data_IF_794010503335
#
_entry.id   IF_794010503335
#
_cell.length_a   1.000
_cell.length_b   1.000
_cell.length_c   1.000
_cell.angle_alpha   90.00
_cell.angle_beta   90.00
_cell.angle_gamma   90.00
#
_symmetry.space_group_name_H-M   'P 1'
#
loop_
_entity.id
_entity.type
_entity.pdbx_description
1 polymer ?
#
# COMPACT_ATOMS: atom_id res chain seq x y z
N UNK A 1 -3.13 14.10 -12.12
CA UNK A 1 -2.72 14.33 -10.97
C UNK A 1 -0.57 13.77 -11.04
N UNK A 2 -0.14 14.10 -9.88
CA UNK A 2 1.37 14.38 -9.40
C UNK A 2 1.51 12.33 -9.74
N UNK A 3 2.58 12.08 -10.33
CA UNK A 3 2.97 11.00 -10.33
C UNK A 3 3.84 10.27 -9.24
N UNK A 4 3.82 9.45 -8.25
CA UNK A 4 3.99 9.34 -6.89
C UNK A 4 4.59 7.97 -7.00
N UNK A 5 5.63 7.40 -5.93
CA UNK A 5 6.41 6.23 -5.83
C UNK A 5 5.11 5.51 -5.09
N UNK A 6 4.88 4.33 -5.49
CA UNK A 6 4.06 3.31 -5.09
C UNK A 6 4.94 1.98 -5.19
N UNK A 7 3.93 1.27 -4.17
CA UNK A 7 4.30 0.05 -3.53
C UNK A 7 3.07 -0.74 -4.07
N UNK A 8 2.98 -1.84 -5.02
CA UNK A 8 1.66 -2.63 -4.72
C UNK A 8 2.45 -4.16 -4.42
N UNK A 9 1.19 -4.19 -3.24
CA UNK A 9 2.07 -5.56 -2.34
C UNK A 9 1.13 -6.57 -2.84
N UNK A 10 2.02 -8.39 -2.92
CA UNK A 10 1.58 -9.39 -3.93
C UNK A 10 1.77 -10.41 -2.64
N UNK A 11 0.95 -11.59 -2.79
CA UNK A 11 1.82 -12.58 -2.24
C UNK A 11 2.64 -13.27 -2.66
N UNK A 12 3.83 -13.88 -1.76
CA UNK A 12 4.81 -14.03 -2.46
C UNK A 12 4.94 -15.21 -3.72
N UNK A 13 5.75 -14.55 -4.66
CA UNK A 13 6.08 -15.45 -5.68
C UNK A 13 5.08 -15.08 -6.83
N UNK A 14 4.11 -14.21 -6.53
CA UNK A 14 3.41 -13.58 -7.63
C UNK A 14 3.95 -12.01 -8.46
N UNK A 15 5.19 -11.64 -7.52
CA UNK A 15 5.64 -10.49 -8.00
C UNK A 15 6.12 -10.20 -9.49
N UNK A 16 6.88 -11.43 -10.44
CA UNK A 16 7.03 -11.19 -11.80
C UNK A 16 5.97 -10.78 -12.38
N UNK A 17 4.44 -11.40 -12.19
CA UNK A 17 3.05 -11.49 -12.85
C UNK A 17 2.40 -10.14 -12.52
N UNK A 18 2.48 -9.77 -11.26
CA UNK A 18 2.39 -8.29 -10.91
C UNK A 18 2.97 -7.04 -11.56
N UNK A 19 4.73 -7.72 -11.74
CA UNK A 19 5.22 -6.29 -12.74
C UNK A 19 5.01 -6.51 -13.97
N UNK A 20 4.43 -7.51 -14.68
CA UNK A 20 4.43 -7.26 -16.00
C UNK A 20 3.23 -6.32 -16.12
N UNK A 21 2.18 -7.27 -15.09
CA UNK A 21 0.52 -6.14 -14.97
C UNK A 21 0.42 -4.44 -14.83
N UNK A 22 1.24 -4.06 -13.70
CA UNK A 22 1.94 -2.90 -14.10
C UNK A 22 2.24 -2.22 -14.97
N UNK A 23 3.59 -2.82 -15.75
CA UNK A 23 4.10 -2.56 -17.18
C UNK A 23 3.03 -2.11 -18.07
N UNK A 24 1.86 -3.40 -18.14
CA UNK A 24 0.83 -3.17 -19.21
C UNK A 24 0.00 -1.75 -18.75
N UNK A 25 -0.12 -1.81 -17.39
CA UNK A 25 -0.51 -0.27 -16.34
C UNK A 25 0.19 0.83 -17.52
N UNK A 26 1.13 0.64 -17.70
CA UNK A 26 1.81 1.84 -18.42
C UNK A 26 3.17 2.52 -17.01
N UNK A 27 3.27 1.58 -16.00
CA UNK A 27 4.25 2.21 -15.05
C UNK A 27 5.58 1.61 -15.61
N UNK A 28 6.82 2.48 -15.15
CA UNK A 28 8.29 1.64 -14.88
C UNK A 28 7.70 0.97 -13.51
N UNK A 29 8.49 -0.08 -13.77
CA UNK A 29 9.02 -1.35 -12.06
C UNK A 29 9.94 -1.74 -12.02
N UNK A 30 9.88 -1.86 -10.66
CA UNK A 30 10.74 -2.69 -9.83
C UNK A 30 10.42 -3.46 -8.90
N UNK A 31 11.12 -4.84 -9.55
CA UNK A 31 10.52 -6.55 -9.00
C UNK A 31 11.29 -6.34 -7.04
N UNK A 32 10.59 -6.38 -6.24
CA UNK A 32 10.77 -6.13 -4.58
C UNK A 32 10.54 -7.28 -3.71
N UNK A 33 11.19 -7.97 -2.79
CA UNK A 33 10.56 -9.09 -2.04
C UNK A 33 8.96 -8.69 -1.62
N UNK A 34 8.07 -9.50 -1.82
CA UNK A 34 6.88 -9.49 -1.70
C UNK A 34 5.81 -7.99 -2.27
N UNK A 35 6.27 -8.08 -3.18
CA UNK A 35 5.48 -6.28 -4.37
C UNK A 35 6.74 -6.19 -5.51
N UNK A 36 5.91 -5.27 -5.99
CA UNK A 36 6.42 -4.43 -7.03
C UNK A 36 6.03 -2.68 -6.61
N UNK A 37 7.72 -1.88 -6.42
CA UNK A 37 7.57 -0.59 -6.41
C UNK A 37 7.35 0.20 -8.13
N UNK A 38 6.35 0.87 -8.06
CA UNK A 38 6.55 1.57 -8.97
C UNK A 38 6.88 3.76 -8.66
N UNK A 39 8.07 3.72 -8.89
CA UNK A 39 8.45 5.17 -8.50
C UNK A 39 7.85 6.44 -9.27
N UNK A 40 7.25 5.99 -10.20
CA UNK A 40 5.82 7.13 -10.76
C UNK A 40 4.87 6.28 -11.14
N UNK A 41 4.29 5.99 -10.84
CA UNK A 41 2.99 5.66 -10.91
C UNK A 41 1.57 6.50 -10.49
N UNK A 42 0.61 6.22 -11.57
CA UNK A 42 -0.83 7.25 -11.22
C UNK A 42 -1.56 6.42 -10.82
N UNK A 43 -1.67 6.21 -9.33
CA UNK A 43 -2.21 5.54 -8.24
C UNK A 43 -3.68 5.13 -8.91
N UNK A 44 -4.56 6.38 -8.89
CA UNK A 44 -6.02 5.89 -9.85
C UNK A 44 -5.66 4.70 -10.58
N UNK A 45 -5.08 4.40 -11.22
CA UNK A 45 -4.67 3.81 -12.45
C UNK A 45 -4.12 2.00 -12.00
N UNK A 46 -3.08 2.34 -11.24
CA UNK A 46 -3.27 1.17 -10.39
C UNK A 46 -4.28 0.65 -9.87
N UNK A 47 -5.07 1.84 -9.08
CA UNK A 47 -6.20 0.94 -8.12
C UNK A 47 -7.13 0.55 -8.57
N UNK A 48 -7.32 0.70 -9.92
CA UNK A 48 -8.70 0.19 -10.79
C UNK A 48 -7.98 -0.68 -11.37
N UNK A 49 -6.89 -1.02 -12.22
CA UNK A 49 -6.57 -1.96 -12.84
C UNK A 49 -5.56 -3.12 -12.48
N UNK A 50 -5.14 -2.78 -11.18
CA UNK A 50 -4.02 -3.88 -10.74
C UNK A 50 -5.50 -5.48 -10.20
N UNK A 51 -5.67 -6.32 -10.82
CA UNK A 51 -5.83 -7.82 -10.36
C UNK A 51 -5.34 -8.62 -9.57
N UNK A 52 -4.00 -8.68 -9.64
CA UNK A 52 -3.03 -9.54 -9.06
C UNK A 52 -2.49 -8.97 -7.72
N UNK A 53 -2.76 -7.70 -7.47
CA UNK A 53 -2.38 -6.20 -6.37
C UNK A 53 -3.48 -6.77 -4.87
N UNK A 54 -2.71 -7.40 -3.99
CA UNK A 54 -3.26 -7.31 -2.47
C UNK A 54 -3.56 -6.00 -2.06
N UNK A 55 -3.06 -5.01 -2.10
CA UNK A 55 -3.05 -3.52 -1.65
C UNK A 55 -1.74 -2.84 -2.18
N UNK A 56 -1.93 -1.62 -2.08
CA UNK A 56 -1.52 -0.35 -2.53
C UNK A 56 -0.77 0.87 -1.16
N UNK A 57 0.54 0.78 -1.13
CA UNK A 57 0.92 1.83 -0.27
C UNK A 57 1.18 3.31 -1.13
N UNK A 58 1.24 4.13 -0.95
CA UNK A 58 2.13 5.53 -1.20
C UNK A 58 3.18 5.60 -0.35
N UNK A 59 4.62 6.00 -0.79
CA UNK A 59 5.68 6.20 -0.36
C UNK A 59 5.80 7.40 0.10
N UNK A 60 6.18 8.24 1.23
CA UNK A 60 6.03 9.41 1.40
C UNK A 60 7.55 9.69 0.99
N UNK A 61 8.32 9.45 1.40
CA UNK A 61 10.03 8.96 1.80
C UNK A 61 10.47 8.19 2.77
N UNK A 62 11.63 8.69 2.80
CA UNK A 62 12.61 7.84 4.13
C UNK A 62 12.78 9.37 5.32
N UNK A 63 12.83 8.85 6.45
CA UNK A 63 13.24 9.17 7.96
C UNK A 63 14.54 8.33 8.28
N UNK A 64 15.67 9.46 9.29
CA UNK A 64 16.15 8.72 10.08
C UNK A 64 15.81 8.09 11.33
N UNK A 65 16.61 6.22 11.54
CA UNK A 65 15.54 5.45 12.33
C UNK A 65 15.94 6.29 13.85
N UNK A 66 17.07 6.48 14.07
CA UNK A 66 17.16 7.18 15.37
C UNK A 66 16.04 8.69 16.07
N UNK A 67 16.22 9.49 14.97
CA UNK A 67 15.18 10.54 15.32
C UNK A 67 13.67 10.24 15.02
N UNK A 68 13.63 9.10 14.51
CA UNK A 68 11.91 8.67 14.00
C UNK A 68 10.98 9.22 14.53
N UNK A 69 10.78 9.48 15.45
CA UNK A 69 9.22 10.24 15.79
C UNK A 69 9.49 11.68 15.03
N UNK A 70 10.47 12.57 15.61
CA UNK A 70 11.36 13.98 15.14
C UNK A 70 10.73 14.13 13.70
N UNK A 71 11.29 12.88 13.16
CA UNK A 71 11.96 13.50 11.94
C UNK A 71 10.34 13.32 11.33
N UNK A 72 9.20 12.50 11.94
CA UNK A 72 8.25 12.71 11.25
C UNK A 72 7.24 14.06 11.15
N UNK A 73 7.66 14.50 11.88
CA UNK A 73 6.74 16.23 11.99
C UNK A 73 7.39 16.36 10.89
N UNK A 74 8.15 16.65 10.25
CA UNK A 74 8.67 17.31 8.71
C UNK A 74 8.41 16.56 7.91
N UNK A 75 7.54 15.65 7.62
CA UNK A 75 7.02 14.63 6.24
C UNK A 75 5.44 15.60 5.96
N UNK A 76 5.43 15.45 4.34
CA UNK A 76 4.17 15.94 3.85
C UNK A 76 2.79 15.68 3.98
N UNK A 77 2.45 15.32 5.38
CA UNK A 77 1.17 14.63 6.06
C UNK A 77 0.06 15.67 5.03
N UNK A 78 -0.14 17.10 5.02
CA UNK A 78 -0.66 17.66 4.14
C UNK A 78 -1.41 17.47 3.19
N UNK A 79 -0.18 16.48 2.32
CA UNK A 79 -0.87 15.44 0.92
C UNK A 79 -2.07 14.36 1.11
N UNK A 80 -2.06 13.88 2.55
CA UNK A 80 -2.36 12.59 2.34
C UNK A 80 -3.14 12.25 3.72
N UNK A 81 -2.78 13.10 4.66
CA UNK A 81 -4.04 13.07 6.18
C UNK A 81 -5.34 14.32 5.57
N UNK A 82 -6.23 13.70 6.10
CA UNK A 82 -7.41 14.52 5.88
C UNK A 82 -7.62 14.81 8.09
N UNK A 83 -8.37 16.22 7.89
CA UNK A 83 -8.46 16.87 9.21
C UNK A 83 -9.12 15.78 9.78
N UNK A 84 -8.84 15.68 11.39
CA UNK A 84 -8.98 14.75 12.36
C UNK A 84 -9.47 13.28 12.14
N UNK A 85 -8.82 12.62 11.05
CA UNK A 85 -8.51 11.04 10.80
C UNK A 85 -7.89 10.84 11.60
N UNK A 86 -8.21 8.98 12.23
CA UNK A 86 -7.76 7.98 13.04
C UNK A 86 -6.31 8.12 12.67
N UNK A 87 -5.26 7.56 13.28
CA UNK A 87 -4.02 7.11 12.57
C UNK A 87 -3.65 5.78 13.02
N UNK A 88 -3.34 4.91 12.01
CA UNK A 88 -2.62 3.51 12.59
C UNK A 88 -1.62 3.64 12.12
N UNK A 89 -0.14 3.63 13.08
CA UNK A 89 0.99 3.24 12.55
C UNK A 89 1.20 1.56 12.53
N UNK A 90 1.96 1.05 11.76
CA UNK A 90 2.69 -0.05 11.95
C UNK A 90 4.27 0.21 11.62
N UNK A 91 4.73 -0.43 12.43
CA UNK A 91 6.20 -0.45 12.68
C UNK A 91 6.75 -1.93 12.29
N UNK A 92 8.28 -1.94 11.65
CA UNK A 92 8.46 -3.30 11.11
C UNK A 92 9.80 -2.70 10.96
N UNK A 93 10.66 -4.14 11.90
CA UNK A 93 12.48 -4.01 11.41
C UNK A 93 12.98 -3.30 12.65
N UNK A 94 12.45 -2.93 13.52
CA UNK A 94 13.01 -2.39 14.98
C UNK A 94 11.88 -3.07 16.17
N UNK A 95 12.71 -3.22 16.72
CA UNK A 95 11.92 -3.85 18.41
C UNK A 95 12.33 -2.48 18.99
N UNK A 96 11.41 -2.00 20.08
CA UNK A 96 10.80 -1.30 20.76
C UNK A 96 10.06 -0.35 21.66
N UNK A 97 9.50 -1.18 22.79
CA UNK A 97 8.84 -0.19 23.56
C UNK A 97 8.17 1.00 23.26
N UNK A 98 6.51 1.56 22.60
CA UNK A 98 6.40 2.63 22.81
C UNK A 98 6.72 3.85 21.54
N UNK A 99 7.78 3.13 20.71
CA UNK A 99 7.39 4.08 19.50
C UNK A 99 6.98 4.06 18.36
N UNK A 100 6.06 3.36 18.34
CA UNK A 100 4.97 3.04 17.53
C UNK A 100 4.23 4.08 17.97
N UNK A 101 3.72 4.10 19.51
CA UNK A 101 2.66 4.96 19.47
C UNK A 101 3.06 6.13 19.79
N UNK A 102 4.55 6.21 19.97
CA UNK A 102 4.77 7.98 19.85
C UNK A 102 4.84 8.54 18.42
N UNK A 103 4.86 7.31 17.27
CA UNK A 103 4.93 7.71 16.13
C UNK A 103 3.72 8.31 15.83
N UNK A 104 2.89 7.32 16.10
CA UNK A 104 1.04 7.58 16.11
C UNK A 104 0.77 9.15 16.47
N UNK A 105 1.11 9.19 18.06
CA UNK A 105 0.90 10.74 18.20
C UNK A 105 1.29 11.64 17.95
N UNK A 106 2.26 11.72 17.38
CA UNK A 106 3.09 12.70 15.65
C UNK A 106 2.06 12.81 15.24
N UNK A 107 1.87 11.71 14.27
CA UNK A 107 0.98 12.05 12.97
C UNK A 107 -0.54 12.49 13.53
N UNK A 108 -1.24 11.88 14.20
CA UNK A 108 -2.22 12.09 14.81
C UNK A 108 -2.68 13.80 15.04
N UNK A 109 -1.57 14.33 15.90
CA UNK A 109 -1.30 15.69 15.94
C UNK A 109 -1.18 16.53 14.58
N UNK A 110 -0.70 16.24 13.76
CA UNK A 110 -1.18 16.92 12.42
C UNK A 110 -2.68 17.00 11.98
N UNK A 111 -3.13 15.28 11.73
CA UNK A 111 -4.36 15.20 11.60
C UNK A 111 -5.23 16.24 12.26
N UNK A 112 -5.33 16.70 13.97
CA UNK A 112 -6.38 17.20 14.67
C UNK A 112 -5.91 18.71 14.63
N UNK A 113 -4.80 19.36 13.90
CA UNK A 113 -4.08 20.66 13.98
C UNK A 113 -5.16 21.16 12.46
N UNK A 114 -5.35 20.20 11.86
CA UNK A 114 -6.21 20.43 10.30
C UNK A 114 -7.87 21.09 10.77
N UNK A 115 -8.22 20.28 12.06
CA UNK A 115 -9.64 20.28 12.28
C UNK A 115 -10.50 19.37 11.80
N UNK A 116 -11.51 19.17 12.05
CA UNK A 116 -12.87 18.62 10.91
C UNK A 116 -12.75 16.83 12.15
N UNK A 117 -14.04 16.38 12.15
CA UNK A 117 -14.26 15.20 12.16
C UNK A 117 -14.77 13.88 11.42
N UNK A 118 -13.64 13.94 10.29
CA UNK A 118 -13.83 13.09 9.44
C UNK A 118 -14.13 11.65 9.79
N UNK A 119 -15.35 11.03 9.24
CA UNK A 119 -16.36 9.80 9.14
C UNK A 119 -15.34 9.58 8.54
N UNK A 120 -14.03 8.93 8.59
CA UNK A 120 -13.05 8.00 7.54
C UNK A 120 -12.62 6.94 8.28
N UNK A 121 -11.93 6.03 7.45
CA UNK A 121 -11.53 4.80 8.32
C UNK A 121 -9.86 5.45 8.67
N UNK A 122 -9.00 4.54 9.76
CA UNK A 122 -8.27 5.01 10.61
C UNK A 122 -7.05 4.81 8.74
N UNK A 123 -6.26 5.94 9.17
CA UNK A 123 -5.31 6.09 7.58
C UNK A 123 -3.62 4.93 8.41
N UNK A 124 -3.69 4.06 8.37
CA UNK A 124 -2.72 3.41 8.45
C UNK A 124 -1.16 3.69 7.75
N UNK A 125 -0.24 3.91 8.69
CA UNK A 125 0.65 4.30 7.85
C UNK A 125 1.87 3.27 8.27
N UNK A 126 2.68 2.63 7.29
CA UNK A 126 3.81 1.63 7.44
C UNK A 126 5.33 2.43 7.71
N UNK A 127 6.00 2.13 8.89
CA UNK A 127 7.18 2.44 9.24
C UNK A 127 8.16 1.40 8.82
N UNK A 128 8.79 1.28 8.05
CA UNK A 128 9.74 -0.06 7.36
C UNK A 128 10.96 0.53 7.77
N UNK A 129 11.68 -0.09 9.06
CA UNK A 129 12.67 0.04 9.53
C UNK A 129 13.93 -0.57 8.71
N UNK A 130 14.76 0.38 8.00
CA UNK A 130 16.30 -1.08 7.73
C UNK A 130 17.12 0.24 7.70
N UNK A 131 18.35 -0.58 7.92
CA UNK A 131 19.33 -0.31 8.25
C UNK A 131 19.55 1.25 9.28
N UNK A 132 19.84 2.69 8.79
CA UNK A 132 19.57 3.72 9.60
C UNK A 132 18.32 4.27 8.89
N UNK A 133 17.66 3.94 8.79
CA UNK A 133 16.91 4.73 7.69
C UNK A 133 15.31 3.80 8.15
N UNK A 134 14.39 4.59 7.92
CA UNK A 134 13.03 4.23 7.83
C UNK A 134 12.04 4.54 6.75
N UNK A 135 11.89 3.80 6.15
CA UNK A 135 10.33 4.32 5.03
C UNK A 135 9.33 4.27 5.65
N UNK A 136 8.76 5.87 5.30
CA UNK A 136 7.40 6.07 5.85
C UNK A 136 6.39 6.06 4.43
N UNK A 137 5.37 4.91 3.99
CA UNK A 137 4.25 4.91 3.49
C UNK A 137 3.14 4.83 4.04
N UNK A 138 1.78 5.84 3.41
CA UNK A 138 0.70 5.53 3.78
C UNK A 138 0.04 4.46 3.03
N UNK A 139 -1.26 3.79 3.61
CA UNK A 139 -1.86 2.53 2.99
C UNK A 139 -3.05 3.15 1.92
N UNK A 140 -2.89 3.39 0.24
CA UNK A 140 -3.92 4.01 -0.41
C UNK A 140 -4.66 2.71 -0.66
N UNK A 141 -4.78 1.61 -0.69
CA UNK A 141 -5.83 0.44 -0.48
C UNK A 141 -5.32 -0.80 -0.07
N UNK A 142 -6.30 -1.38 0.93
CA UNK A 142 -6.33 -3.06 1.34
C UNK A 142 -7.01 -3.56 0.96
N UNK A 143 -7.07 -5.26 1.11
CA UNK A 143 -7.53 -6.38 0.38
C UNK A 143 -8.40 -5.89 -0.95
N UNK A 144 -7.15 -5.52 -2.21
CA UNK A 144 -7.52 -5.11 -3.56
C UNK A 144 -8.15 -6.58 -4.04
N UNK A 145 -8.40 -8.01 -3.75
CA UNK A 145 -9.13 -8.87 -3.78
C UNK A 145 -10.61 -8.45 -3.88
N UNK A 146 -10.94 -8.07 -2.87
CA UNK A 146 -12.23 -7.50 -2.40
C UNK A 146 -13.03 -6.41 -3.68
N UNK A 147 -13.27 -7.26 -5.07
CA UNK A 147 -13.97 -6.56 -6.04
C UNK A 147 -15.30 -6.05 -5.33
N UNK A 148 -16.02 -6.69 -4.70
CA UNK A 148 -17.39 -6.20 -4.58
C UNK A 148 -18.73 -6.99 -4.93
N UNK A 149 -18.48 -8.59 -5.75
CA UNK A 149 -19.52 -8.97 -6.42
C UNK A 149 -19.27 -10.07 -5.14
N UNK A 150 -18.63 -10.54 -4.71
CA UNK A 150 -18.93 -11.65 -3.85
C UNK A 150 -19.82 -11.42 -2.55
N UNK A 151 -20.65 -11.57 -2.27
CA UNK A 151 -21.80 -11.61 -1.12
C UNK A 151 -21.97 -12.52 -0.29
N UNK A 152 -21.42 -13.45 -0.21
CA UNK A 152 -21.99 -14.88 0.25
C UNK A 152 -20.34 -15.87 -0.36
N UNK A 153 -19.31 -15.47 1.19
CA UNK A 153 -18.19 -16.80 0.45
C UNK A 153 -18.48 -18.15 0.43
N UNK A 154 -18.42 -19.17 0.30
CA UNK A 154 -18.19 -20.46 0.73
C UNK A 154 -17.23 -20.85 1.65
N UNK A 155 -17.16 -21.88 2.24
CA UNK A 155 -16.43 -22.60 2.93
C UNK A 155 -14.94 -22.02 2.87
N UNK A 156 -13.96 -22.05 1.86
CA UNK A 156 -12.76 -21.61 1.88
C UNK A 156 -12.17 -21.51 -0.14
N UNK A 157 -13.42 -20.03 -0.36
CA UNK A 157 -13.09 -19.14 -1.14
C UNK A 157 -11.36 -19.24 -2.17
N UNK A 158 -11.08 -19.52 -3.05
CA UNK A 158 -9.83 -18.82 -3.55
C UNK A 158 -9.99 -17.33 -3.42
N UNK A 159 -9.01 -16.38 -3.18
CA UNK A 159 -8.83 -14.89 -3.13
C UNK A 159 -9.04 -14.65 -4.77
N UNK A 160 -9.38 -13.47 -5.53
CA UNK A 160 -9.78 -13.22 -6.68
C UNK A 160 -8.38 -13.00 -7.12
N UNK A 161 -7.61 -12.19 -6.15
CA UNK A 161 -5.89 -11.95 -7.07
C UNK A 161 -5.46 -12.84 -7.08
N UNK A 162 -5.65 -14.46 -6.77
CA UNK A 162 -4.69 -15.37 -6.69
C UNK A 162 -5.17 -16.07 -7.70
N UNK A 163 -6.55 -16.59 -8.20
CA UNK A 163 -7.43 -16.73 -9.41
C UNK A 163 -7.11 -15.66 -10.40
N UNK A 164 -6.57 -14.58 -10.50
CA UNK A 164 -6.66 -13.38 -11.30
C UNK A 164 -5.31 -14.39 -11.64
N UNK A 165 -3.97 -13.96 -10.73
CA UNK A 165 -2.93 -14.75 -10.88
C UNK A 165 -2.20 -15.92 -11.71
N UNK A 166 -3.47 -16.86 -11.79
CA UNK A 166 -3.50 -18.29 -12.09
C UNK A 166 -4.08 -18.13 -13.64
N UNK A 167 -4.61 -17.11 -13.42
CA UNK A 167 -4.94 -17.18 -15.32
C UNK A 167 -4.15 -16.28 -16.04
N UNK A 168 -3.66 -15.47 -15.56
CA UNK A 168 -2.14 -14.94 -16.28
C UNK A 168 -1.24 -15.54 -16.31
N UNK A 169 -0.64 -16.51 -15.24
CA UNK A 169 0.44 -17.78 -15.36
C UNK A 169 0.22 -19.07 -16.75
N UNK A 170 -1.37 -19.37 -16.91
CA UNK A 170 -1.40 -19.69 -17.98
C UNK A 170 -1.72 -19.33 -19.36
N UNK A 171 -1.59 -17.71 -19.68
CA UNK A 171 -1.22 -17.02 -20.79
C UNK A 171 -2.86 -17.03 -21.07
N UNK A 172 -4.09 -16.89 -20.38
CA UNK A 172 -5.44 -16.90 -20.77
C UNK A 172 -5.81 -15.59 -20.95
N UNK A 173 -6.21 -15.07 -22.35
CA UNK A 173 -6.61 -14.13 -22.42
C UNK A 173 -7.83 -13.65 -22.89
N UNK A 174 -8.87 -14.58 -22.38
CA UNK A 174 -10.21 -14.74 -22.32
C UNK A 174 -10.54 -14.77 -24.36
N UNK A 175 -9.79 -14.52 -24.98
CA UNK A 175 -10.40 -15.03 -26.70
C UNK A 175 -10.11 -16.39 -26.54
N UNK A 176 -9.87 -17.26 -25.87
CA UNK A 176 -10.29 -19.28 -25.38
C UNK A 176 -10.96 -19.09 -24.87
N UNK A 177 -11.99 -20.95 -24.94
CA UNK A 177 -12.66 -20.97 -23.96
C UNK A 177 -11.46 -21.63 -23.00
N UNK A 178 -12.01 -21.48 -21.34
CA UNK A 178 -11.02 -22.15 -20.25
C UNK A 178 -11.79 -23.49 -20.11
N UNK A 179 -10.84 -24.54 -20.49
CA UNK A 179 -10.94 -25.74 -20.16
C UNK A 179 -10.62 -26.27 -18.99
#
# INVERSE_FOLDING_TARGET
MAKRPVRLRVPPGLEDLAAAELVELGCDVEVVPGGVLAPRADLPKVLVGSRIGSGVTLQLGHVRLDSLPDALRGMPWQSVLTGGQRVEVVLRGVRGRGIEGKCEAVIARHAAKRGGGARLPALRVWLIAEDHRAEVAVEAARDLWKRGWRTAPGRAPLRENLAAAVLRACNWTGSEPLV
#
